data_IF_530586761978
#
_entry.id   IF_530586761978
#
_cell.length_a   1.000
_cell.length_b   1.000
_cell.length_c   1.000
_cell.angle_alpha   90.00
_cell.angle_beta   90.00
_cell.angle_gamma   90.00
#
_symmetry.space_group_name_H-M   'P 1'
#
loop_
_entity.id
_entity.type
_entity.pdbx_description
1 polymer ?
#
# COMPACT_ATOMS: atom_id res chain seq x y z
N UNK A 1 9.21 -7.47 27.10
CA UNK A 1 7.83 -6.74 26.08
C UNK A 1 7.49 -5.48 26.10
N UNK A 2 8.28 -4.49 25.49
CA UNK A 2 7.05 -3.14 26.37
C UNK A 2 6.12 -3.20 25.30
N UNK A 3 4.46 -3.08 25.46
CA UNK A 3 3.96 -3.18 24.31
C UNK A 3 4.24 -1.93 23.56
N UNK A 4 4.66 -2.28 22.03
CA UNK A 4 4.96 -1.49 21.42
C UNK A 4 3.12 -0.45 20.87
N UNK A 5 2.98 0.76 21.75
CA UNK A 5 1.67 1.27 21.17
C UNK A 5 1.50 1.43 20.02
N UNK A 6 0.11 0.99 19.64
CA UNK A 6 -0.67 1.22 19.08
C UNK A 6 0.00 2.27 18.18
N UNK A 7 0.91 2.31 17.20
CA UNK A 7 1.70 3.50 16.84
C UNK A 7 0.87 3.81 15.28
N UNK A 8 0.16 5.18 15.22
CA UNK A 8 -0.51 5.40 14.30
C UNK A 8 0.29 5.41 13.03
N UNK A 9 0.26 4.64 11.84
CA UNK A 9 0.82 4.84 10.23
C UNK A 9 1.56 5.93 9.96
N UNK A 10 1.86 6.66 9.84
CA UNK A 10 3.01 7.67 9.44
C UNK A 10 2.43 8.48 8.44
N UNK A 11 1.15 7.72 7.61
CA UNK A 11 0.78 8.44 6.28
C UNK A 11 -0.90 7.97 6.88
N UNK A 12 -1.16 7.78 7.85
CA UNK A 12 -2.64 7.74 8.36
C UNK A 12 -2.78 9.29 8.96
N UNK A 13 -2.11 10.43 8.59
CA UNK A 13 -2.24 11.63 9.34
C UNK A 13 -3.71 12.22 9.13
N UNK A 14 -4.68 12.11 8.44
CA UNK A 14 -5.78 12.89 7.93
C UNK A 14 -6.89 11.86 8.73
N UNK A 15 -6.76 10.82 9.14
CA UNK A 15 -7.46 9.72 9.39
C UNK A 15 -7.39 9.06 11.16
N UNK A 16 -7.93 9.08 11.86
CA UNK A 16 -7.48 8.04 13.41
C UNK A 16 -7.56 6.89 13.44
N UNK A 17 -6.99 6.14 12.22
CA UNK A 17 -6.37 4.55 11.76
C UNK A 17 -5.49 4.05 12.87
N UNK A 18 -5.48 3.40 13.11
CA UNK A 18 -4.57 2.41 13.78
C UNK A 18 -3.98 1.61 12.45
N UNK A 19 -2.95 0.98 12.81
CA UNK A 19 -2.40 -0.46 11.42
C UNK A 19 -3.18 -1.15 11.37
N UNK A 20 -3.73 -1.43 12.64
CA UNK A 20 -4.70 -2.56 13.17
C UNK A 20 -6.18 -2.43 12.43
N UNK A 21 -6.67 -1.35 11.53
CA UNK A 21 -7.55 -0.80 11.57
C UNK A 21 -7.36 -0.69 9.85
N UNK A 22 -6.21 -0.16 9.75
CA UNK A 22 -6.34 0.22 8.18
C UNK A 22 -5.63 -2.24 7.63
N UNK A 23 -5.06 -2.70 8.27
CA UNK A 23 -5.04 -4.04 8.16
C UNK A 23 -6.51 -4.78 7.53
N UNK A 24 -7.05 -4.33 8.86
CA UNK A 24 -8.83 -4.82 9.06
C UNK A 24 -9.59 -4.22 7.91
N UNK A 25 -8.96 -3.14 7.47
CA UNK A 25 -10.26 -2.35 5.83
C UNK A 25 -9.52 -2.62 4.53
N UNK A 26 -8.10 -3.25 4.93
CA UNK A 26 -7.70 -3.95 3.43
C UNK A 26 -8.61 -5.43 3.28
N UNK A 27 -8.55 -5.89 4.71
CA UNK A 27 -9.08 -7.53 4.71
C UNK A 27 -10.76 -7.26 4.21
N UNK A 28 -11.55 -6.66 4.58
CA UNK A 28 -12.76 -6.55 4.31
C UNK A 28 -13.18 -6.22 3.36
N UNK A 29 -12.17 -5.18 2.44
CA UNK A 29 -12.53 -4.17 1.84
C UNK A 29 -12.76 -5.36 0.34
N UNK A 30 -13.77 -4.97 -0.64
CA UNK A 30 -13.78 -5.64 -2.10
C UNK A 30 -13.58 -4.99 -3.27
N UNK A 31 -13.33 -5.55 -4.14
CA UNK A 31 -13.29 -4.90 -5.74
C UNK A 31 -12.49 -3.25 -6.28
N UNK A 32 -13.34 -2.49 -6.19
CA UNK A 32 -12.96 -0.62 -6.17
C UNK A 32 -12.37 -0.47 -4.85
N UNK A 33 -13.30 -0.79 -4.04
CA UNK A 33 -13.03 -0.46 -2.75
C UNK A 33 -11.88 -0.69 -1.96
N UNK A 34 -11.50 -2.09 -2.06
CA UNK A 34 -9.87 -2.55 -2.37
C UNK A 34 -8.71 -1.92 -2.35
N UNK A 35 -9.13 -1.90 -4.05
CA UNK A 35 -8.08 -1.03 -4.80
C UNK A 35 -8.05 0.46 -4.61
N UNK A 36 -8.71 1.22 -3.86
CA UNK A 36 -8.69 2.39 -3.67
C UNK A 36 -7.49 2.66 -2.48
N UNK A 37 -7.99 1.94 -1.33
CA UNK A 37 -7.08 1.00 -0.12
C UNK A 37 -5.94 0.82 -0.66
N UNK A 38 -5.48 -0.33 -1.46
CA UNK A 38 -4.08 -0.19 -2.20
C UNK A 38 -3.29 1.17 -2.50
N UNK A 39 -4.32 2.25 -3.09
CA UNK A 39 -3.40 3.03 -3.87
C UNK A 39 -3.45 3.90 -3.16
N UNK A 40 -4.33 4.21 -2.03
CA UNK A 40 -3.79 5.54 -1.13
C UNK A 40 -2.27 5.14 -0.41
N UNK A 41 -2.62 3.34 0.72
CA UNK A 41 -1.50 3.23 1.06
C UNK A 41 -0.07 3.85 0.13
N UNK A 42 -0.19 2.98 -0.87
CA UNK A 42 1.16 3.31 -2.21
C UNK A 42 1.51 4.32 -2.73
N UNK A 43 0.16 6.09 -1.76
CA UNK A 43 0.45 6.68 -2.53
C UNK A 43 1.39 8.14 -1.08
N UNK A 44 0.83 7.66 -0.04
CA UNK A 44 1.23 8.13 0.94
C UNK A 44 1.74 7.58 2.23
N UNK A 45 2.01 6.28 2.09
CA UNK A 45 2.92 5.63 3.08
C UNK A 45 4.69 5.54 2.51
N UNK A 46 5.81 5.77 3.31
CA UNK A 46 6.35 5.50 2.89
C UNK A 46 7.06 4.09 2.00
N UNK A 47 8.05 4.31 1.30
CA UNK A 47 8.35 2.78 0.48
C UNK A 47 8.50 1.81 1.07
N UNK A 48 9.27 1.67 2.58
CA UNK A 48 9.82 0.44 3.28
C UNK A 48 7.85 0.19 3.98
N UNK A 49 7.14 1.19 4.66
CA UNK A 49 6.09 1.32 5.61
C UNK A 49 4.32 0.31 4.24
N UNK A 50 4.87 0.76 3.07
CA UNK A 50 3.69 -0.24 2.30
C UNK A 50 3.58 -1.44 1.95
N UNK A 51 4.81 -2.18 2.41
CA UNK A 51 5.20 -3.34 3.06
C UNK A 51 4.67 -4.30 4.11
N UNK A 52 4.05 -3.33 5.07
CA UNK A 52 3.63 -3.86 6.14
C UNK A 52 2.21 -4.09 6.40
N UNK A 53 1.50 -4.04 5.14
CA UNK A 53 -0.20 -3.77 4.21
C UNK A 53 0.08 -4.61 2.81
N UNK A 54 0.75 -4.16 2.05
CA UNK A 54 0.61 -5.12 1.19
C UNK A 54 2.22 -5.85 0.74
N UNK A 55 1.64 -7.22 0.14
CA UNK A 55 2.96 -7.46 -0.45
C UNK A 55 3.36 -7.28 -1.83
N UNK A 56 4.63 -7.15 -2.60
CA UNK A 56 5.13 -6.77 -3.23
C UNK A 56 4.23 -7.98 -4.52
N UNK A 57 3.83 -8.90 -4.60
CA UNK A 57 2.95 -9.69 -5.31
C UNK A 57 1.17 -9.26 -5.38
N UNK A 58 0.85 -8.71 -4.23
CA UNK A 58 -0.46 -7.86 -4.57
C UNK A 58 -0.35 -6.49 -5.06
N UNK A 59 0.82 -5.87 -4.44
CA UNK A 59 0.59 -4.51 -5.29
C UNK A 59 0.77 -4.34 -6.84
N UNK A 60 2.18 -5.56 -7.33
CA UNK A 60 2.25 -5.60 -8.92
C UNK A 60 0.69 -6.15 -9.17
N UNK A 61 0.19 -6.92 -8.96
CA UNK A 61 -1.32 -7.28 -9.74
C UNK A 61 -2.48 -6.36 -9.42
N UNK A 62 -1.89 -5.54 -8.61
CA UNK A 62 -2.98 -4.52 -8.44
C UNK A 62 -2.95 -3.46 -9.45
N UNK A 63 -1.42 -2.94 -9.60
CA UNK A 63 -0.83 -1.64 -10.41
C UNK A 63 -1.49 -1.29 -11.61
N UNK A 64 -2.21 -2.05 -12.54
CA UNK A 64 -2.97 -1.89 -13.76
C UNK A 64 -4.69 -1.28 -13.27
N UNK A 65 -4.86 -1.71 -11.95
CA UNK A 65 -6.20 -1.25 -11.68
C UNK A 65 -5.98 0.58 -10.89
N UNK A 66 -4.92 0.32 -10.16
CA UNK A 66 -4.76 1.29 -9.07
C UNK A 66 -3.95 2.55 -9.64
N UNK A 67 -3.32 2.35 -11.22
CA UNK A 67 -2.45 3.32 -11.45
C UNK A 67 -2.79 4.57 -11.98
N UNK A 68 -3.93 4.69 -11.93
CA UNK A 68 -4.85 5.89 -12.11
C UNK A 68 -5.01 6.90 -11.25
N UNK A 69 -4.91 6.16 -9.97
CA UNK A 69 -4.99 6.71 -8.13
C UNK A 69 -3.76 7.14 -7.65
N UNK A 70 -2.89 6.18 -8.27
CA UNK A 70 -1.23 6.99 -7.79
C UNK A 70 -1.02 8.45 -7.84
N UNK A 71 -1.73 8.84 -8.65
CA UNK A 71 -0.86 10.66 -9.50
C UNK A 71 0.55 10.69 -9.30
N UNK A 72 1.11 12.18 -8.81
CA UNK A 72 2.67 11.37 -8.92
C UNK A 72 3.55 10.77 -8.82
N UNK A 73 3.05 9.23 -7.78
CA UNK A 73 3.98 8.40 -7.59
C UNK A 73 3.71 7.56 -8.92
N UNK A 74 2.83 7.35 -9.83
CA UNK A 74 2.78 6.78 -10.74
C UNK A 74 4.00 5.64 -11.46
N UNK A 75 4.97 7.09 -11.75
CA UNK A 75 5.93 6.41 -12.81
C UNK A 75 6.82 6.07 -12.19
N UNK A 76 7.27 6.05 -10.62
CA UNK A 76 7.75 5.67 -9.48
C UNK A 76 7.57 4.22 -9.35
N UNK A 77 6.36 4.15 -9.22
CA UNK A 77 6.03 2.56 -8.95
C UNK A 77 5.79 1.37 -10.37
N UNK A 78 5.90 2.40 -11.46
CA UNK A 78 6.13 1.45 -12.53
C UNK A 78 7.45 0.87 -13.07
N UNK A 79 8.20 1.82 -12.41
CA UNK A 79 9.75 2.13 -12.67
C UNK A 79 10.33 0.52 -11.70
N UNK A 80 9.85 0.55 -10.35
CA UNK A 80 9.77 -0.24 -9.12
C UNK A 80 9.87 -1.60 -9.80
N UNK A 81 8.30 -2.00 -10.14
CA UNK A 81 7.44 -3.15 -10.65
C UNK A 81 8.46 -3.63 -11.63
N UNK A 82 8.87 -2.83 -12.81
CA UNK A 82 9.10 -3.31 -14.09
C UNK A 82 10.63 -3.92 -14.01
N UNK A 83 11.52 -3.18 -12.97
CA UNK A 83 12.80 -4.39 -12.45
C UNK A 83 12.44 -5.41 -11.07
N UNK A 84 11.39 -4.98 -10.27
CA UNK A 84 11.38 -6.23 -9.74
C UNK A 84 10.93 -7.69 -10.75
N UNK A 85 10.15 -6.90 -11.45
CA UNK A 85 9.75 -8.34 -12.69
C UNK A 85 10.73 -8.65 -13.25
N UNK A 86 11.50 -7.77 -13.58
CA UNK A 86 13.04 -7.93 -14.85
C UNK A 86 13.93 -9.20 -13.52
N UNK A 87 13.83 -8.90 -12.79
CA UNK A 87 15.05 -9.34 -11.77
C UNK A 87 14.37 -10.87 -11.00
N UNK A 88 12.66 -11.22 -11.56
CA UNK A 88 11.74 -12.22 -11.05
C UNK A 88 11.43 -12.56 -9.52
N UNK A 89 11.02 -11.50 -8.91
CA UNK A 89 10.64 -11.03 -7.99
C UNK A 89 9.29 -10.84 -7.59
N UNK A 90 8.51 -10.63 -8.70
CA UNK A 90 7.30 -10.51 -8.86
C UNK A 90 6.89 -10.90 -10.73
#
# INVERSE_FOLDING_TARGET
MTPEAKQRPSFCWDRSWSADDVRRLLREAEGFQRDQLKAWIMREARFSEVWDYLTPQEAYEALPRIEPFLGRWRDMWKHVFRIWHELGRV
#
